data_IF_463776804346
#
_entry.id   IF_463776804346
#
_cell.length_a   1.000
_cell.length_b   1.000
_cell.length_c   1.000
_cell.angle_alpha   90.00
_cell.angle_beta   90.00
_cell.angle_gamma   90.00
#
_symmetry.space_group_name_H-M   'P 1'
#
loop_
_entity.id
_entity.type
_entity.pdbx_description
1 polymer ?
#
# COMPACT_ATOMS: atom_id res chain seq x y z
N UNK A 1 4.78 -8.62 4.86
CA UNK A 1 4.09 -9.41 5.82
C UNK A 1 3.40 -8.67 6.92
N UNK A 2 2.20 -9.01 7.13
CA UNK A 2 1.11 -8.74 8.08
C UNK A 2 0.99 -9.57 9.70
N UNK A 3 1.96 -9.46 10.06
CA UNK A 3 2.35 -10.26 11.71
C UNK A 3 1.67 -11.72 11.87
N UNK A 4 2.51 -12.22 10.69
CA UNK A 4 2.23 -14.18 10.34
C UNK A 4 1.18 -14.60 9.56
N UNK A 5 0.54 -13.27 9.32
CA UNK A 5 -0.47 -13.20 8.13
C UNK A 5 0.09 -13.96 7.23
N UNK A 6 -0.25 -15.26 6.74
CA UNK A 6 -0.06 -15.61 5.08
C UNK A 6 -0.31 -14.88 4.07
N UNK A 7 0.67 -14.50 2.79
CA UNK A 7 0.34 -13.67 1.84
C UNK A 7 -0.69 -14.57 1.12
N UNK A 8 -1.02 -15.38 1.00
CA UNK A 8 -2.42 -16.19 -0.06
C UNK A 8 -3.05 -17.23 0.72
N UNK A 9 -3.95 -17.20 0.09
CA UNK A 9 -4.33 -17.26 -1.56
C UNK A 9 -4.49 -15.70 -1.58
N UNK A 10 -4.03 -15.36 -2.87
CA UNK A 10 -3.80 -13.95 -3.30
C UNK A 10 -4.90 -14.05 -4.28
N UNK A 11 -5.38 -12.91 -4.75
CA UNK A 11 -5.80 -12.62 -6.00
C UNK A 11 -5.45 -11.70 -6.59
N UNK A 12 -5.37 -12.05 -8.29
CA UNK A 12 -4.61 -10.84 -9.03
C UNK A 12 -5.32 -10.73 -10.69
N UNK A 13 -5.12 -9.79 -10.97
CA UNK A 13 -6.39 -9.29 -12.30
C UNK A 13 -5.54 -7.94 -12.71
N UNK A 14 -5.90 -7.90 -14.12
CA UNK A 14 -6.12 -6.73 -15.00
C UNK A 14 -6.98 -6.04 -15.69
N UNK A 15 -6.67 -5.31 -16.28
CA UNK A 15 -7.98 -4.18 -17.21
C UNK A 15 -8.54 -5.44 -18.47
N UNK A 16 -7.77 -6.09 -18.91
CA UNK A 16 -8.03 -6.94 -19.91
C UNK A 16 -9.04 -7.70 -19.66
N UNK A 17 -9.57 -8.64 -17.87
CA UNK A 17 -10.41 -9.00 -17.94
C UNK A 17 -9.46 -10.67 -17.06
N UNK A 18 -8.32 -10.60 -17.16
CA UNK A 18 -7.59 -11.94 -16.53
C UNK A 18 -8.05 -11.80 -15.25
N UNK A 19 -7.68 -13.04 -14.55
CA UNK A 19 -8.02 -13.28 -12.90
C UNK A 19 -7.76 -14.30 -12.72
N UNK A 20 -6.75 -14.08 -11.81
CA UNK A 20 -6.15 -15.36 -10.88
C UNK A 20 -6.50 -15.46 -9.65
N UNK A 21 -6.00 -16.99 -8.79
CA UNK A 21 -5.55 -16.73 -7.53
C UNK A 21 -4.49 -17.60 -7.69
N UNK A 22 -2.81 -17.65 -6.44
CA UNK A 22 -1.69 -17.81 -6.64
C UNK A 22 -1.73 -18.27 -4.68
N UNK A 23 -1.71 -19.76 -4.63
CA UNK A 23 -0.92 -20.23 -3.69
C UNK A 23 0.49 -20.38 -3.71
N UNK A 24 1.26 -20.08 -2.59
CA UNK A 24 2.39 -20.20 -2.17
C UNK A 24 2.98 -21.01 -1.35
N UNK A 25 3.93 -20.92 -0.76
CA UNK A 25 4.95 -21.70 0.61
C UNK A 25 5.37 -20.11 0.74
N UNK A 26 5.62 -19.28 0.61
CA UNK A 26 6.29 -18.02 1.16
C UNK A 26 5.70 -16.82 0.29
N UNK A 27 6.39 -15.91 1.17
CA UNK A 27 5.53 -14.16 1.04
C UNK A 27 6.70 -13.74 -0.60
N UNK A 28 7.46 -14.50 -0.38
CA UNK A 28 8.85 -14.15 -1.83
C UNK A 28 8.44 -15.36 -2.86
N UNK A 29 7.81 -16.22 -2.62
CA UNK A 29 7.32 -17.02 -3.87
C UNK A 29 6.01 -16.11 -4.80
N UNK A 30 5.09 -15.81 -3.41
CA UNK A 30 3.92 -15.27 -3.84
C UNK A 30 4.61 -13.85 -4.97
N UNK A 31 5.29 -12.80 -4.22
CA UNK A 31 6.11 -12.10 -4.95
C UNK A 31 6.45 -12.60 -6.37
N UNK A 32 7.44 -13.38 -6.98
CA UNK A 32 7.90 -13.42 -7.70
C UNK A 32 7.02 -14.13 -8.84
N UNK A 33 5.80 -15.02 -8.60
CA UNK A 33 5.13 -15.31 -9.44
C UNK A 33 4.18 -14.15 -9.73
N UNK A 34 3.99 -13.82 -8.80
CA UNK A 34 2.63 -12.43 -9.36
C UNK A 34 3.18 -11.36 -9.94
N UNK A 35 4.87 -11.31 -9.76
CA UNK A 35 5.54 -10.56 -11.29
C UNK A 35 5.51 -10.69 -12.24
N UNK A 36 5.99 -12.05 -12.60
CA UNK A 36 6.47 -12.42 -13.91
C UNK A 36 4.45 -12.10 -14.51
N UNK A 37 3.66 -12.69 -13.52
CA UNK A 37 2.21 -12.33 -14.15
C UNK A 37 1.82 -11.57 -14.71
N UNK A 38 2.03 -10.11 -13.49
CA UNK A 38 1.94 -9.22 -14.02
C UNK A 38 3.02 -7.96 -15.33
N UNK A 39 4.02 -8.82 -16.06
CA UNK A 39 4.26 -8.85 -16.99
C UNK A 39 3.73 -9.74 -18.02
N UNK A 40 3.30 -10.23 -17.93
CA UNK A 40 2.25 -11.10 -18.92
C UNK A 40 0.79 -9.95 -19.29
N UNK A 41 0.52 -9.64 -18.04
CA UNK A 41 -0.58 -8.66 -18.03
C UNK A 41 -0.82 -7.34 -18.50
N UNK A 42 0.31 -6.88 -18.85
CA UNK A 42 1.05 -5.75 -19.79
C UNK A 42 1.38 -4.80 -18.57
N UNK A 43 2.41 -5.69 -17.76
CA UNK A 43 3.16 -4.88 -16.45
C UNK A 43 2.55 -3.95 -15.32
N UNK A 44 1.34 -3.69 -15.50
CA UNK A 44 0.15 -3.46 -14.16
C UNK A 44 -0.86 -4.89 -14.08
N UNK A 45 -0.66 -5.06 -13.06
CA UNK A 45 -1.97 -5.97 -12.14
C UNK A 45 -2.45 -5.32 -10.51
N UNK A 46 -3.69 -5.56 -10.30
CA UNK A 46 -3.98 -5.28 -8.89
C UNK A 46 -4.00 -6.55 -8.58
N UNK A 47 -3.95 -6.44 -6.82
CA UNK A 47 -3.77 -7.59 -6.01
C UNK A 47 -4.27 -7.20 -4.87
N UNK A 48 -5.12 -8.78 -4.39
CA UNK A 48 -5.23 -9.00 -3.32
C UNK A 48 -4.62 -10.12 -2.46
N UNK A 49 -4.34 -9.69 -1.57
CA UNK A 49 -3.19 -10.08 -0.75
C UNK A 49 -3.20 -10.08 1.11
N UNK A 50 -2.81 -11.03 2.02
CA UNK A 50 -3.03 -11.13 3.11
C UNK A 50 -4.37 -11.33 3.52
N UNK A 51 -5.35 -12.10 3.31
CA UNK A 51 -6.74 -12.23 3.83
C UNK A 51 -6.52 -12.75 5.25
N UNK A 52 -7.12 -11.78 5.74
CA UNK A 52 -7.33 -11.33 7.42
C UNK A 52 -8.46 -10.98 7.97
N UNK A 53 -8.82 -11.40 9.22
CA UNK A 53 -10.06 -11.54 10.20
C UNK A 53 -9.71 -9.82 11.13
N UNK A 54 -10.80 -8.82 11.06
CA UNK A 54 -10.67 -7.40 12.35
C UNK A 54 -9.84 -7.92 13.29
N UNK A 55 -9.50 -9.15 13.74
CA UNK A 55 -8.95 -9.13 15.14
C UNK A 55 -7.08 -8.90 14.84
N UNK A 56 -7.21 -9.62 13.49
CA UNK A 56 -5.60 -9.78 12.84
C UNK A 56 -5.47 -8.22 12.58
N UNK A 57 -6.00 -7.31 11.38
CA UNK A 57 -6.28 -6.33 11.19
C UNK A 57 -6.42 -5.27 12.47
N UNK A 58 -6.70 -5.14 13.81
CA UNK A 58 -6.87 -4.53 14.61
C UNK A 58 -5.33 -5.01 15.26
N UNK A 59 -4.64 -5.57 15.34
CA UNK A 59 -3.34 -6.18 16.34
C UNK A 59 -2.18 -5.98 15.58
N UNK A 60 -2.10 -5.94 13.77
CA UNK A 60 -1.06 -5.73 12.85
C UNK A 60 -1.02 -4.74 12.17
N UNK A 61 -2.36 -3.71 11.55
CA UNK A 61 -2.92 -2.72 11.16
C UNK A 61 -2.13 -1.30 11.57
N UNK A 62 -1.56 -0.53 10.59
CA UNK A 62 -0.62 0.91 11.42
C UNK A 62 -2.38 1.60 10.98
N UNK A 63 -2.42 2.11 12.51
CA UNK A 63 -3.89 3.07 12.29
C UNK A 63 -3.35 4.34 12.30
N UNK A 64 -4.37 5.36 11.50
CA UNK A 64 -4.16 6.23 11.20
C UNK A 64 -3.35 6.46 9.72
N UNK A 65 -2.72 5.76 9.45
CA UNK A 65 -1.72 5.89 8.08
C UNK A 65 -2.59 6.45 6.80
N UNK A 66 -3.71 6.14 6.41
CA UNK A 66 -4.38 7.07 5.58
C UNK A 66 -4.25 8.41 5.49
N UNK A 67 -5.34 8.31 6.67
CA UNK A 67 -5.29 10.11 7.51
C UNK A 67 -4.15 10.99 7.51
N UNK A 68 -2.76 10.28 8.04
CA UNK A 68 -1.01 11.04 7.95
C UNK A 68 -1.35 11.56 6.08
N UNK A 69 -1.19 10.55 5.57
CA UNK A 69 -1.18 10.54 3.61
C UNK A 69 -1.75 11.52 3.15
N UNK A 70 -3.21 11.90 3.74
CA UNK A 70 -4.14 12.54 3.64
C UNK A 70 -3.86 14.16 3.91
N UNK A 71 -3.25 14.08 5.02
CA UNK A 71 -2.14 15.73 5.79
C UNK A 71 -1.45 15.99 5.21
N UNK A 72 -0.86 15.23 4.95
CA UNK A 72 0.57 15.55 3.67
C UNK A 72 0.37 15.96 2.68
N UNK A 73 -0.48 14.87 1.65
CA UNK A 73 -0.65 15.00 0.26
C UNK A 73 -1.39 16.72 0.53
N UNK A 74 -2.32 17.20 1.40
CA UNK A 74 -2.94 18.46 1.10
C UNK A 74 -2.41 19.48 1.70
N UNK A 75 -1.50 19.33 2.55
CA UNK A 75 -0.13 20.27 2.53
C UNK A 75 0.53 20.57 1.55
N UNK A 76 0.86 19.50 0.49
CA UNK A 76 1.68 19.55 -0.90
C UNK A 76 0.87 20.34 -1.65
N UNK A 77 -0.82 19.97 -1.78
CA UNK A 77 -1.56 20.58 -2.70
C UNK A 77 -1.73 22.04 -2.58
N UNK A 78 -1.40 22.77 -1.42
CA UNK A 78 -1.83 24.09 -1.21
C UNK A 78 -0.87 24.79 -0.73
N UNK A 79 0.16 24.15 -1.14
CA UNK A 79 1.71 24.92 -0.92
C UNK A 79 2.09 25.81 -1.78
N UNK A 80 1.10 26.44 -3.31
CA UNK A 80 1.32 27.52 -3.83
C UNK A 80 0.68 28.56 -3.44
N UNK A 81 -0.40 28.09 -2.17
CA UNK A 81 -0.93 29.32 -1.78
C UNK A 81 -0.16 30.17 -0.78
N UNK A 82 0.55 29.62 0.15
CA UNK A 82 1.14 29.90 1.26
C UNK A 82 2.00 28.34 1.30
N UNK A 83 3.38 29.01 0.98
CA UNK A 83 4.49 27.96 0.89
C UNK A 83 5.43 27.54 2.68
N UNK A 84 5.15 28.95 3.29
CA UNK A 84 5.63 28.41 4.89
C UNK A 84 4.87 27.91 5.85
N UNK A 85 3.16 28.16 5.77
CA UNK A 85 2.01 27.45 6.23
C UNK A 85 2.61 25.69 5.74
N UNK A 86 2.64 25.81 4.63
CA UNK A 86 2.36 24.57 4.32
C UNK A 86 3.40 23.14 4.57
N UNK A 87 5.00 24.25 4.24
CA UNK A 87 6.12 23.30 4.92
C UNK A 87 6.01 22.99 6.82
N UNK A 88 5.61 24.13 7.61
CA UNK A 88 5.27 23.82 8.85
C UNK A 88 4.37 22.53 8.92
N UNK A 89 2.98 22.38 8.23
CA UNK A 89 1.98 21.35 8.35
C UNK A 89 2.49 20.04 8.16
N UNK A 90 3.86 20.10 7.37
CA UNK A 90 4.57 18.91 6.24
C UNK A 90 5.69 18.61 7.32
N UNK A 91 5.72 19.46 8.07
CA UNK A 91 7.09 18.80 9.13
C UNK A 91 6.49 18.30 10.33
N UNK A 92 5.09 19.05 10.83
CA UNK A 92 4.24 18.36 11.83
C UNK A 92 4.12 17.47 11.30
N UNK A 93 3.81 17.16 10.43
CA UNK A 93 2.64 15.44 10.20
C UNK A 93 3.68 14.56 10.01
N UNK A 94 4.79 14.98 10.15
CA UNK A 94 5.81 13.42 9.35
C UNK A 94 6.98 13.99 10.54
N UNK A 95 6.49 14.78 11.61
CA UNK A 95 7.62 14.73 12.56
C UNK A 95 9.36 15.27 12.11
N UNK A 96 9.41 16.05 10.85
CA UNK A 96 10.33 15.96 9.37
C UNK A 96 11.38 17.51 10.35
N UNK A 97 12.41 17.47 9.84
CA UNK A 97 13.15 18.38 10.08
C UNK A 97 13.74 19.40 9.19
N UNK A 98 13.83 20.87 9.42
CA UNK A 98 14.11 21.41 8.08
C UNK A 98 15.85 21.99 8.38
N UNK A 99 17.03 21.74 7.87
CA UNK A 99 17.91 22.52 7.61
C UNK A 99 18.15 23.54 6.91
#
# INVERSE_FOLDING_TARGET
HLGGVSTTPMAITDEKGNAGVIETISAKWAERLARVQTGEMGGSATVSLYPANGKQIKQNGISGIVTQCQQVGRSIRLAHNDPETALKNLLDATDGHFI
#
